data_IF_288200135531
#
_entry.id   IF_288200135531
#
_cell.length_a   1.000
_cell.length_b   1.000
_cell.length_c   1.000
_cell.angle_alpha   90.00
_cell.angle_beta   90.00
_cell.angle_gamma   90.00
#
_symmetry.space_group_name_H-M   'P 1'
#
loop_
_entity.id
_entity.type
_entity.pdbx_description
1 polymer ?
#
# COMPACT_ATOMS: atom_id res chain seq x y z
N UNK A 1 26.97 16.38 15.29
CA UNK A 1 25.26 16.42 15.57
C UNK A 1 24.86 15.30 16.94
N UNK A 2 24.30 15.29 17.88
CA UNK A 2 24.25 14.18 18.47
C UNK A 2 23.01 13.22 17.91
N UNK A 3 23.41 12.12 17.69
CA UNK A 3 22.25 11.28 17.22
C UNK A 3 20.77 11.03 18.69
N UNK A 4 19.77 11.31 18.28
CA UNK A 4 18.87 11.44 19.57
C UNK A 4 19.19 9.71 20.19
N UNK A 5 18.96 8.45 18.88
CA UNK A 5 18.80 7.67 19.43
C UNK A 5 19.89 7.05 20.11
N UNK A 6 21.07 7.44 20.05
CA UNK A 6 22.52 7.43 20.80
C UNK A 6 22.24 7.20 22.71
N UNK A 7 21.49 8.13 23.24
CA UNK A 7 21.15 8.24 24.24
C UNK A 7 19.88 7.13 24.61
N UNK A 8 18.90 6.83 23.89
CA UNK A 8 18.39 5.99 24.29
C UNK A 8 18.59 4.21 24.39
N UNK A 9 20.02 4.46 23.01
CA UNK A 9 20.49 3.22 23.51
C UNK A 9 21.63 2.62 24.27
N UNK A 10 21.66 3.81 25.21
CA UNK A 10 22.79 4.11 26.72
C UNK A 10 21.97 3.04 27.43
N UNK A 11 22.86 1.87 27.79
CA UNK A 11 22.39 0.89 29.19
C UNK A 11 21.61 -0.06 28.70
N UNK A 12 20.95 -0.62 27.15
CA UNK A 12 21.02 -2.17 26.07
C UNK A 12 22.09 -2.55 25.86
N UNK A 13 22.51 -3.49 26.98
CA UNK A 13 23.03 -4.72 26.77
C UNK A 13 22.55 -5.39 25.23
N UNK A 14 22.85 -5.08 23.77
CA UNK A 14 22.15 -6.16 23.06
C UNK A 14 23.37 -7.05 22.47
N UNK A 15 23.19 -8.37 22.90
CA UNK A 15 24.73 -8.69 22.76
C UNK A 15 24.86 -9.24 21.19
N UNK A 16 23.44 -9.51 20.84
CA UNK A 16 23.33 -9.93 19.25
C UNK A 16 22.04 -9.35 18.69
N UNK A 17 22.55 -8.12 17.95
CA UNK A 17 21.22 -7.23 17.42
C UNK A 17 20.87 -7.59 16.20
N UNK A 18 20.96 -8.17 15.28
CA UNK A 18 20.83 -8.95 14.30
C UNK A 18 19.83 -10.01 15.06
N UNK A 19 20.45 -11.37 15.54
CA UNK A 19 19.15 -12.04 16.33
C UNK A 19 18.40 -11.43 16.82
N UNK A 20 18.33 -10.51 17.94
CA UNK A 20 17.59 -9.82 18.75
C UNK A 20 16.19 -9.35 17.29
N UNK A 21 16.79 -8.56 16.10
CA UNK A 21 15.63 -8.35 15.46
C UNK A 21 15.18 -9.55 14.61
N UNK A 22 15.22 -10.61 14.46
CA UNK A 22 14.97 -11.24 13.74
C UNK A 22 14.10 -12.18 15.07
N UNK A 23 14.23 -12.43 16.66
CA UNK A 23 13.15 -13.03 17.53
C UNK A 23 11.94 -11.75 17.58
N UNK A 24 12.81 -10.88 17.49
CA UNK A 24 11.38 -10.10 17.29
C UNK A 24 10.11 -10.04 16.23
N UNK A 25 10.56 -10.02 15.19
CA UNK A 25 10.39 -10.36 14.15
C UNK A 25 9.13 -11.74 14.29
N UNK A 26 10.04 -12.83 14.67
CA UNK A 26 9.29 -14.05 14.66
C UNK A 26 7.71 -13.94 15.80
N UNK A 27 8.39 -13.23 17.15
CA UNK A 27 7.25 -13.08 18.20
C UNK A 27 5.94 -12.52 17.32
N UNK A 28 6.63 -11.26 16.80
CA UNK A 28 5.37 -10.67 15.99
C UNK A 28 4.35 -11.68 14.87
N UNK A 29 5.19 -12.10 14.46
CA UNK A 29 4.58 -13.18 13.39
C UNK A 29 3.77 -14.57 14.10
N UNK A 30 4.39 -14.54 14.87
CA UNK A 30 3.74 -15.43 16.19
C UNK A 30 2.01 -15.06 16.60
N UNK A 31 2.42 -13.62 16.70
CA UNK A 31 1.21 -13.49 17.67
C UNK A 31 -0.29 -13.32 16.70
N UNK A 32 0.45 -12.84 15.28
CA UNK A 32 -0.29 -12.58 14.15
C UNK A 32 -1.01 -13.70 13.96
N UNK A 33 -0.73 -15.44 13.78
CA UNK A 33 -1.04 -16.05 13.40
C UNK A 33 -1.73 -16.66 14.59
N UNK A 34 -1.64 -16.36 15.83
CA UNK A 34 -2.42 -17.00 17.19
C UNK A 34 -3.83 -16.11 16.83
N UNK A 35 -3.86 -14.55 16.19
CA UNK A 35 -4.97 -14.24 16.55
C UNK A 35 -5.52 -14.57 15.15
N UNK A 36 -5.11 -14.71 13.53
CA UNK A 36 -6.06 -14.94 12.77
C UNK A 36 -6.28 -17.22 12.99
N UNK A 37 -6.30 -17.34 13.86
CA UNK A 37 -6.19 -18.77 14.00
C UNK A 37 -7.87 -18.77 15.34
N UNK A 38 -8.30 -17.31 15.42
CA UNK A 38 -8.72 -17.19 16.11
C UNK A 38 -8.68 -17.60 18.36
N UNK A 39 -7.48 -17.68 18.35
CA UNK A 39 -7.11 -18.00 19.96
C UNK A 39 -6.92 -17.41 20.46
N UNK A 40 -8.00 -16.67 21.94
CA UNK A 40 -8.57 -15.61 22.66
C UNK A 40 -6.68 -15.34 23.76
N UNK A 41 -6.75 -13.71 23.61
CA UNK A 41 -5.52 -12.82 23.73
C UNK A 41 -5.67 -13.43 25.35
N UNK A 42 -4.66 -13.47 26.33
CA UNK A 42 -3.28 -12.69 25.59
C UNK A 42 -2.70 -13.60 24.89
N UNK A 43 -2.01 -13.25 23.72
CA UNK A 43 -1.21 -13.47 22.94
C UNK A 43 0.42 -13.81 23.19
N UNK A 44 0.49 -13.24 23.74
CA UNK A 44 2.10 -12.76 24.28
C UNK A 44 2.41 -11.85 25.99
N UNK A 45 3.14 -11.70 26.42
CA UNK A 45 3.44 -11.68 27.97
C UNK A 45 3.84 -10.27 28.01
N UNK A 46 4.35 -10.15 26.44
CA UNK A 46 4.95 -8.33 26.31
C UNK A 46 3.64 -7.56 26.57
N UNK A 47 4.21 -6.60 26.76
CA UNK A 47 3.51 -5.54 27.57
C UNK A 47 2.91 -4.68 25.98
N UNK A 48 4.01 -4.78 25.06
CA UNK A 48 3.73 -3.76 23.99
C UNK A 48 3.00 -4.30 22.97
N UNK A 49 3.06 -5.52 22.62
CA UNK A 49 2.45 -6.56 22.01
C UNK A 49 1.36 -7.06 22.75
N UNK A 50 0.97 -6.95 23.45
CA UNK A 50 -0.25 -7.48 23.86
C UNK A 50 -1.81 -6.50 23.31
N UNK A 51 -1.73 -5.13 23.00
CA UNK A 51 -2.88 -4.30 22.00
C UNK A 51 -2.72 -5.19 20.78
N UNK A 52 -1.72 -5.67 20.60
CA UNK A 52 -2.31 -7.21 19.07
C UNK A 52 -2.19 -5.69 17.80
N UNK A 53 -1.40 -4.54 17.65
CA UNK A 53 -1.56 -3.11 16.94
C UNK A 53 0.02 -3.82 16.58
N UNK A 54 0.28 -3.49 14.93
CA UNK A 54 0.76 -2.97 13.81
C UNK A 54 1.74 -4.31 14.06
N UNK A 55 1.33 -5.61 14.16
CA UNK A 55 2.42 -7.35 14.18
C UNK A 55 2.21 -7.86 12.71
N UNK A 56 2.32 -7.18 11.89
CA UNK A 56 2.62 -7.38 10.27
C UNK A 56 4.06 -7.53 10.34
N UNK A 57 4.44 -8.41 10.47
CA UNK A 57 6.27 -8.58 9.72
C UNK A 57 6.17 -8.04 8.16
N UNK A 58 5.79 -9.41 7.14
CA UNK A 58 5.54 -8.95 5.74
C UNK A 58 4.27 -8.00 5.64
N UNK A 59 4.68 -7.45 4.83
CA UNK A 59 4.03 -6.20 3.94
C UNK A 59 2.11 -6.78 3.58
N UNK A 60 2.73 -8.32 2.90
CA UNK A 60 1.97 -8.51 2.41
C UNK A 60 0.38 -9.35 2.64
N UNK A 61 0.89 -9.38 4.65
CA UNK A 61 0.12 -10.15 5.29
C UNK A 61 -1.12 -9.02 6.31
N UNK A 62 -0.26 -7.62 5.65
CA UNK A 62 -1.28 -6.56 6.09
C UNK A 62 -2.56 -6.73 5.67
N UNK A 63 -3.64 -5.95 6.63
CA UNK A 63 -4.97 -6.35 5.91
C UNK A 63 -5.30 -5.63 4.42
N UNK A 64 -4.57 -4.30 4.84
CA UNK A 64 -4.82 -3.49 3.21
C UNK A 64 -4.26 -4.08 2.10
N UNK A 65 -3.14 -4.85 2.02
CA UNK A 65 -2.48 -5.55 1.14
C UNK A 65 -3.09 -6.26 0.48
N UNK A 66 -3.80 -7.23 1.99
CA UNK A 66 -4.51 -8.32 1.59
C UNK A 66 -5.84 -7.83 0.74
N UNK A 67 -6.30 -6.42 0.85
CA UNK A 67 -7.73 -6.17 -0.04
C UNK A 67 -7.09 -5.41 -1.24
N UNK A 68 -6.17 -4.78 -1.19
CA UNK A 68 -5.36 -4.67 -2.75
C UNK A 68 -5.15 -5.95 -3.46
N UNK A 69 -4.95 -6.84 -2.95
CA UNK A 69 -4.67 -8.36 -3.24
C UNK A 69 -5.68 -8.50 -4.29
N UNK A 70 -6.64 -9.14 -2.92
CA UNK A 70 -8.40 -9.42 -3.52
C UNK A 70 -8.79 -8.80 -4.32
N UNK A 71 -8.45 -7.07 -4.62
CA UNK A 71 -9.48 -6.32 -5.57
C UNK A 71 -8.55 -6.55 -6.98
N UNK A 72 -7.05 -6.81 -6.99
CA UNK A 72 -6.76 -6.61 -8.33
C UNK A 72 -6.50 -7.97 -8.80
N UNK A 73 -6.71 -9.11 -8.11
CA UNK A 73 -6.54 -10.80 -8.82
C UNK A 73 -7.54 -10.71 -10.02
N UNK A 74 -8.42 -10.49 -9.86
CA UNK A 74 -9.09 -10.67 -10.84
C UNK A 74 -8.85 -9.73 -12.55
N UNK A 75 -7.80 -8.96 -11.99
CA UNK A 75 -7.06 -7.98 -13.55
C UNK A 75 -5.83 -8.60 -13.97
N UNK A 76 -5.50 -9.28 -13.25
CA UNK A 76 -3.80 -10.21 -13.44
C UNK A 76 -3.33 -10.22 -14.83
N UNK A 77 -4.13 -10.55 -15.46
CA UNK A 77 -3.91 -11.50 -17.01
C UNK A 77 -3.70 -9.91 -17.92
N UNK A 78 -4.24 -8.64 -17.52
CA UNK A 78 -3.89 -7.62 -18.49
C UNK A 78 -3.11 -6.43 -17.53
N UNK A 79 -2.19 -6.27 -18.06
CA UNK A 79 -1.39 -5.32 -17.36
C UNK A 79 -1.96 -3.90 -17.07
N UNK A 80 -2.20 -3.32 -17.96
CA UNK A 80 -2.97 -1.84 -18.02
C UNK A 80 -4.20 -1.86 -17.09
N UNK A 81 -4.73 -2.78 -16.73
CA UNK A 81 -5.74 -3.47 -15.64
C UNK A 81 -5.23 -3.15 -14.76
N UNK A 82 -4.18 -4.02 -14.82
CA UNK A 82 -4.03 -4.82 -13.12
C UNK A 82 -2.86 -3.47 -12.39
N UNK A 83 -2.20 -2.34 -13.24
CA UNK A 83 -2.01 -1.23 -13.03
C UNK A 83 -2.87 0.02 -12.67
N UNK A 84 -4.27 0.19 -13.47
CA UNK A 84 -5.34 0.70 -13.00
C UNK A 84 -5.05 0.28 -11.74
N UNK A 85 -5.93 -0.72 -11.28
CA UNK A 85 -6.24 -0.87 -10.60
C UNK A 85 -5.22 -0.95 -8.75
N UNK A 86 -4.15 -0.92 -9.11
CA UNK A 86 -2.95 -0.93 -8.17
C UNK A 86 -2.91 0.09 -7.72
N UNK A 87 -2.67 1.19 -8.89
CA UNK A 87 -2.35 2.44 -8.57
C UNK A 87 -4.02 3.68 -7.39
N UNK A 88 -5.07 2.62 -8.33
CA UNK A 88 -6.50 3.18 -7.09
C UNK A 88 -6.16 2.89 -6.10
N UNK A 89 -6.22 1.23 -5.91
CA UNK A 89 -6.00 0.58 -4.54
C UNK A 89 -5.21 1.55 -3.40
N UNK A 90 -4.21 1.99 -3.92
CA UNK A 90 -3.16 2.25 -2.74
C UNK A 90 -3.69 3.70 -2.62
N UNK A 91 -4.45 4.50 -3.77
CA UNK A 91 -4.88 5.82 -3.59
C UNK A 91 -6.05 5.89 -2.53
N UNK A 92 -6.72 5.14 -2.71
CA UNK A 92 -7.80 4.51 -2.33
C UNK A 92 -7.38 4.13 -0.63
N UNK A 93 -6.99 3.53 -0.65
CA UNK A 93 -6.11 2.70 0.85
C UNK A 93 -6.80 2.69 1.67
N UNK A 94 -8.12 2.23 1.23
CA UNK A 94 -9.29 2.07 2.33
C UNK A 94 -9.79 0.28 2.27
N UNK A 95 -9.63 -0.52 2.79
CA UNK A 95 -9.81 -1.93 2.44
C UNK A 95 -11.41 -2.42 2.32
N UNK A 96 -12.08 -1.79 3.23
CA UNK A 96 -13.79 -1.81 3.03
C UNK A 96 -14.27 -1.15 1.82
N UNK A 97 -14.06 -0.11 1.63
CA UNK A 97 -14.03 0.36 -0.03
C UNK A 97 -13.75 -0.53 -1.09
N UNK A 98 -12.21 -1.28 -1.22
CA UNK A 98 -11.69 -1.94 -1.63
C UNK A 98 -12.90 -3.63 -1.79
N UNK A 99 -13.15 -3.85 -0.70
CA UNK A 99 -14.09 -5.34 -0.80
C UNK A 99 -15.50 -5.06 -1.35
N UNK A 100 -15.85 -3.72 -1.27
CA UNK A 100 -17.22 -3.13 -1.67
C UNK A 100 -17.45 -3.52 -3.30
N UNK A 101 -16.25 -2.96 -3.97
CA UNK A 101 -16.01 -2.60 -5.16
C UNK A 101 -15.40 -3.86 -6.27
N UNK A 102 -16.38 -4.03 -7.21
CA UNK A 102 -15.74 -4.40 -8.39
C UNK A 102 -15.04 -4.00 -8.88
N UNK A 103 -13.59 -4.57 -9.15
CA UNK A 103 -12.57 -4.18 -10.00
C UNK A 103 -13.06 -3.65 -11.36
N UNK A 104 -14.09 -4.09 -12.09
CA UNK A 104 -14.27 -3.61 -13.46
C UNK A 104 -15.18 -2.08 -13.65
N UNK A 105 -15.66 -1.66 -12.72
CA UNK A 105 -16.09 -0.36 -12.25
C UNK A 105 -15.07 0.88 -12.82
N UNK A 106 -13.84 0.91 -12.26
CA UNK A 106 -12.58 1.69 -12.75
C UNK A 106 -12.68 1.74 -14.57
N UNK A 107 -13.40 0.74 -15.63
CA UNK A 107 -13.25 0.94 -16.68
C UNK A 107 -14.41 1.92 -16.74
N UNK A 108 -15.59 2.02 -15.61
CA UNK A 108 -16.90 3.09 -16.39
C UNK A 108 -16.23 4.18 -15.23
N UNK A 109 -15.95 5.14 -14.97
CA UNK A 109 -15.52 6.54 -14.96
C UNK A 109 -17.10 7.13 -14.39
N UNK A 110 -18.29 7.53 -14.37
CA UNK A 110 -19.15 7.54 -14.48
C UNK A 110 -20.13 6.92 -12.91
N UNK A 111 -19.71 5.53 -12.81
CA UNK A 111 -20.21 4.61 -12.55
C UNK A 111 -19.53 4.92 -10.84
N UNK A 112 -18.00 4.74 -11.04
CA UNK A 112 -17.27 4.86 -10.08
C UNK A 112 -17.19 6.06 -8.98
N UNK A 113 -17.36 7.46 -9.76
CA UNK A 113 -17.88 8.39 -9.29
C UNK A 113 -19.19 8.44 -8.05
N UNK A 114 -20.25 7.49 -9.23
CA UNK A 114 -20.91 7.68 -8.06
C UNK A 114 -21.22 6.54 -7.15
N UNK A 115 -20.48 5.97 -7.07
CA UNK A 115 -20.38 4.87 -6.10
C UNK A 115 -19.19 5.34 -4.86
N UNK A 116 -18.78 5.95 -5.27
CA UNK A 116 -17.46 6.94 -4.44
C UNK A 116 -18.28 8.19 -3.35
N UNK A 117 -19.22 8.60 -4.21
CA UNK A 117 -19.88 9.36 -3.83
C UNK A 117 -21.29 8.99 -2.92
N UNK A 118 -21.65 7.96 -3.50
CA UNK A 118 -23.26 7.45 -2.52
C UNK A 118 -23.51 6.70 -1.68
N UNK A 119 -22.13 5.35 -2.01
CA UNK A 119 -22.26 4.09 -1.55
C UNK A 119 -21.44 3.86 -0.37
N UNK A 120 -20.61 5.12 -0.29
CA UNK A 120 -19.51 5.10 1.19
C UNK A 120 -19.19 6.29 1.79
N UNK A 121 -20.01 6.05 2.79
CA UNK A 121 -19.68 7.36 3.79
C UNK A 121 -18.03 8.45 3.79
N UNK A 122 -17.09 7.42 3.64
CA UNK A 122 -16.31 7.89 3.86
C UNK A 122 -15.04 6.80 3.44
N UNK A 123 -15.03 6.81 1.64
CA UNK A 123 -14.05 6.37 0.55
C UNK A 123 -12.67 5.94 0.84
N UNK A 124 -12.53 6.69 1.27
CA UNK A 124 -10.94 6.65 1.17
C UNK A 124 -10.50 7.09 2.94
N UNK A 125 -9.29 6.17 2.92
CA UNK A 125 -8.38 6.02 4.27
C UNK A 125 -7.93 7.32 4.70
N UNK A 126 -8.22 7.33 6.51
CA UNK A 126 -8.17 8.81 7.05
C UNK A 126 -6.90 8.98 7.32
N UNK A 127 -5.47 7.28 7.39
CA UNK A 127 -4.53 7.46 7.73
C UNK A 127 -3.21 7.63 7.25
N UNK A 128 -2.17 7.92 7.85
CA UNK A 128 -0.82 7.79 7.64
C UNK A 128 -0.28 8.46 5.97
N UNK A 129 -1.45 7.69 5.02
CA UNK A 129 -0.69 8.35 3.87
C UNK A 129 -1.27 8.46 2.46
N UNK A 130 -1.83 9.72 3.06
CA UNK A 130 -2.91 10.70 2.16
C UNK A 130 -2.35 11.18 0.74
N UNK A 131 -2.88 10.42 -0.31
CA UNK A 131 -2.33 11.14 -1.75
C UNK A 131 -3.90 11.86 -1.73
N UNK A 132 -3.38 13.35 -0.98
CA UNK A 132 -4.31 14.32 -0.99
C UNK A 132 -4.72 14.90 -2.36
N UNK A 133 -3.48 15.13 -3.07
CA UNK A 133 -3.50 15.95 -4.66
C UNK A 133 -2.73 15.92 -5.27
N UNK A 134 -2.77 15.62 -6.81
CA UNK A 134 -1.90 15.23 -7.38
C UNK A 134 -1.78 16.54 -8.59
N UNK A 135 -0.24 16.95 -8.77
CA UNK A 135 -0.18 17.75 -9.75
C UNK A 135 -0.05 17.40 -11.39
N UNK A 136 -0.55 17.70 -12.36
CA UNK A 136 -0.25 17.11 -13.45
C UNK A 136 -0.55 18.19 -14.49
N UNK A 137 0.54 18.55 -15.60
CA UNK A 137 0.46 19.36 -16.48
C UNK A 137 0.12 21.07 -15.93
N UNK A 138 0.54 21.51 -14.82
CA UNK A 138 0.16 22.71 -14.07
C UNK A 138 -1.42 22.46 -13.76
N UNK A 139 -2.18 21.47 -13.05
CA UNK A 139 -3.04 21.48 -12.86
C UNK A 139 -2.77 20.61 -11.40
N UNK A 140 -3.58 21.07 -10.36
CA UNK A 140 -4.06 20.34 -9.03
C UNK A 140 -5.28 19.19 -9.23
N UNK A 141 -5.27 18.06 -8.80
CA UNK A 141 -6.04 16.91 -8.60
C UNK A 141 -6.44 16.60 -7.41
N UNK A 142 -7.66 17.14 -6.45
CA UNK A 142 -7.79 16.30 -5.07
C UNK A 142 -8.17 14.79 -5.68
N UNK A 143 -7.84 14.14 -4.57
CA UNK A 143 -7.93 12.37 -4.64
C UNK A 143 -9.04 12.04 -5.54
N UNK A 144 -10.24 12.52 -4.82
CA UNK A 144 -11.10 12.13 -6.09
C UNK A 144 -10.80 12.40 -7.65
N UNK A 145 -10.71 13.53 -7.80
CA UNK A 145 -10.34 13.65 -9.27
C UNK A 145 -9.22 12.73 -9.79
N UNK A 146 -8.22 12.79 -8.66
CA UNK A 146 -7.32 12.56 -9.15
C UNK A 146 -7.21 10.61 -9.64
N UNK A 147 -7.90 10.31 -8.52
CA UNK A 147 -8.82 8.33 -8.77
C UNK A 147 -9.50 8.52 -9.88
N UNK A 148 -10.76 9.45 -10.53
CA UNK A 148 -11.32 9.12 -11.37
C UNK A 148 -11.31 9.22 -12.87
N UNK A 149 -10.53 10.67 -12.94
CA UNK A 149 -10.08 11.56 -13.98
C UNK A 149 -8.88 10.97 -14.40
N UNK A 150 -8.29 11.62 -13.68
CA UNK A 150 -6.91 11.54 -13.70
C UNK A 150 -6.08 10.20 -13.84
N UNK A 151 -6.06 9.56 -13.05
CA UNK A 151 -5.32 8.00 -13.00
C UNK A 151 -5.81 6.79 -14.09
N UNK A 152 -7.49 7.25 -15.15
CA UNK A 152 -7.40 6.50 -16.32
C UNK A 152 -6.63 6.98 -17.63
N UNK A 153 -6.30 8.35 -17.75
CA UNK A 153 -6.21 9.18 -18.43
C UNK A 153 -4.35 8.60 -18.47
N UNK A 154 -3.63 8.64 -17.91
CA UNK A 154 -2.03 8.17 -17.26
C UNK A 154 -1.90 6.73 -17.38
N UNK A 155 -2.57 6.00 -17.59
CA UNK A 155 -2.69 4.40 -17.47
C UNK A 155 -1.47 3.91 -18.51
N UNK A 156 -1.29 4.34 -19.77
CA UNK A 156 -0.76 4.28 -20.59
C UNK A 156 0.91 4.88 -20.12
N UNK A 157 1.05 6.04 -19.92
CA UNK A 157 2.11 6.11 -19.27
C UNK A 157 2.74 5.76 -17.94
N UNK A 158 1.99 5.23 -16.96
CA UNK A 158 2.25 4.07 -16.00
C UNK A 158 2.71 3.09 -16.40
N UNK A 159 2.32 2.38 -17.68
CA UNK A 159 2.81 0.99 -18.41
C UNK A 159 4.17 1.29 -18.77
N UNK A 160 4.29 2.41 -19.95
CA UNK A 160 5.59 2.75 -20.16
C UNK A 160 6.47 3.15 -19.25
N UNK A 161 6.59 3.75 -18.04
CA UNK A 161 7.61 3.62 -17.08
C UNK A 161 8.04 2.24 -16.60
N UNK A 162 6.85 1.44 -15.95
CA UNK A 162 6.85 0.13 -15.52
C UNK A 162 7.72 -0.75 -16.45
N UNK A 163 7.40 -0.77 -17.39
CA UNK A 163 8.35 -1.53 -19.19
C UNK A 163 9.48 -1.08 -18.98
N UNK A 164 9.62 0.64 -19.44
CA UNK A 164 11.18 0.36 -19.44
C UNK A 164 11.91 0.60 -17.99
N UNK A 165 11.83 0.14 -16.94
CA UNK A 165 12.32 0.18 -15.46
C UNK A 165 12.79 -1.36 -15.17
N UNK A 166 12.48 -1.84 -16.60
CA UNK A 166 13.21 -3.62 -16.45
C UNK A 166 13.15 -4.70 -14.86
N UNK A 167 12.06 -4.30 -14.46
CA UNK A 167 11.52 -4.79 -13.10
C UNK A 167 12.16 -4.31 -11.99
N UNK A 168 13.34 -2.91 -12.29
CA UNK A 168 13.83 -2.10 -11.15
C UNK A 168 12.22 -0.77 -10.37
N UNK A 169 12.23 -1.61 -9.71
CA UNK A 169 10.83 -1.32 -8.76
C UNK A 169 11.08 0.56 -8.15
N UNK A 170 12.18 0.37 -7.93
CA UNK A 170 13.21 1.93 -7.43
C UNK A 170 13.05 2.56 -8.77
N UNK A 171 13.77 2.03 -10.33
CA UNK A 171 13.62 3.07 -11.00
C UNK A 171 12.30 3.41 -11.39
N UNK A 172 10.62 2.66 -11.40
CA UNK A 172 9.92 2.56 -12.13
C UNK A 172 9.25 3.58 -11.04
N UNK A 173 9.68 3.65 -9.98
CA UNK A 173 9.04 4.81 -8.68
C UNK A 173 9.25 5.97 -9.06
N UNK A 174 11.30 5.90 -9.47
CA UNK A 174 11.56 7.32 -9.63
C UNK A 174 10.76 7.74 -10.88
N UNK A 175 10.87 7.38 -12.01
CA UNK A 175 9.89 7.50 -13.48
C UNK A 175 8.75 8.26 -12.95
N UNK A 176 7.79 7.85 -12.53
CA UNK A 176 6.80 8.10 -11.78
C UNK A 176 6.91 9.03 -11.42
N UNK A 177 7.51 9.23 -10.07
CA UNK A 177 7.51 10.31 -9.42
C UNK A 177 8.12 12.01 -9.88
N UNK A 178 8.92 11.59 -10.84
CA UNK A 178 9.34 12.80 -11.26
C UNK A 178 8.58 13.38 -12.38
N UNK A 179 7.51 12.74 -12.28
CA UNK A 179 6.40 13.70 -13.53
C UNK A 179 5.73 14.03 -12.62
N UNK A 180 4.79 13.15 -11.73
CA UNK A 180 4.14 13.83 -10.63
C UNK A 180 4.59 14.55 -9.33
N UNK A 181 5.64 14.70 -9.28
CA UNK A 181 6.16 15.87 -8.44
C UNK A 181 5.89 15.87 -6.83
N UNK A 182 5.26 14.74 -6.56
CA UNK A 182 4.97 14.44 -4.87
C UNK A 182 5.87 14.37 -4.53
N UNK A 183 5.49 14.82 -3.00
CA UNK A 183 6.26 14.92 -1.92
C UNK A 183 6.46 13.53 -0.97
N UNK A 184 5.45 12.81 -1.72
CA UNK A 184 5.71 11.40 -0.74
C UNK A 184 5.13 10.01 -1.99
N UNK A 185 6.46 9.61 -1.93
CA UNK A 185 6.54 8.91 -3.57
C UNK A 185 6.11 7.09 -3.11
N UNK A 186 5.67 6.95 -1.37
CA UNK A 186 5.52 5.79 -0.69
C UNK A 186 4.02 5.36 -1.52
N UNK A 187 3.33 5.40 -1.87
CA UNK A 187 1.97 5.26 -2.56
C UNK A 187 2.65 4.56 -3.94
N UNK A 188 3.48 5.45 -4.87
CA UNK A 188 3.72 4.91 -6.09
C UNK A 188 4.73 3.56 -5.83
N UNK A 189 5.52 3.54 -5.08
CA UNK A 189 5.95 2.34 -4.35
C UNK A 189 5.41 1.24 -4.07
N UNK A 190 4.52 0.98 -3.68
CA UNK A 190 3.79 0.39 -2.95
C UNK A 190 2.81 0.20 -4.19
N UNK A 191 2.65 0.77 -4.95
CA UNK A 191 1.43 -0.09 -6.33
C UNK A 191 2.55 -0.48 -7.18
N UNK A 192 3.48 -0.24 -7.31
CA UNK A 192 4.65 -0.75 -8.48
C UNK A 192 5.12 -2.09 -7.76
N UNK A 193 5.25 -1.88 -6.76
CA UNK A 193 5.68 -3.61 -6.03
C UNK A 193 4.64 -4.42 -5.91
N UNK A 194 3.44 -3.94 -6.13
CA UNK A 194 2.25 -4.99 -6.02
C UNK A 194 2.25 -5.81 -7.42
N UNK A 195 2.49 -5.15 -8.71
CA UNK A 195 2.96 -5.91 -9.85
C UNK A 195 3.54 -7.40 -9.51
N UNK A 196 4.75 -7.33 -8.64
CA UNK A 196 5.23 -8.33 -8.43
C UNK A 196 4.67 -9.73 -7.47
N UNK A 197 3.16 -9.26 -7.03
CA UNK A 197 2.66 -10.33 -6.34
C UNK A 197 1.57 -11.45 -7.23
N UNK A 198 1.97 -10.63 -8.55
CA UNK A 198 0.95 -10.85 -9.76
C UNK A 198 1.76 -12.02 -10.85
N UNK A 199 3.03 -11.40 -10.93
CA UNK A 199 3.87 -12.11 -11.56
C UNK A 199 5.44 -12.52 -11.02
N UNK A 200 5.09 -13.81 -10.86
CA UNK A 200 6.26 -14.34 -9.79
C UNK A 200 7.55 -14.52 -10.70
N UNK A 201 7.31 -14.20 -11.37
CA UNK A 201 8.90 -14.07 -12.84
C UNK A 201 9.52 -12.54 -12.44
N UNK A 202 8.89 -11.35 -12.20
CA UNK A 202 9.52 -10.05 -12.20
C UNK A 202 9.68 -9.62 -10.65
#
# INVERSE_FOLDING_TARGET
>A
MNNPYEKALDGLSIEDPVKSFFDWCIDRENIRVKREKGIPAPWTDDPIFQKGRFLNTFREDDRGSKAVQRFCAPLKDSLPDLVHALFFARWCNKDTTLDLLDPSILKQTKNLKEFLLNSVSQPWCSAVYPVVSMHWEGKVYERFEACTDLLPALIDFLVKCIKASDGNVVTATNMINSTFGMSNDFPIFMAVIGISWFDPET
#
